data_IF_671904175389
#
_entry.id   IF_671904175389
#
_cell.length_a   1.000
_cell.length_b   1.000
_cell.length_c   1.000
_cell.angle_alpha   90.00
_cell.angle_beta   90.00
_cell.angle_gamma   90.00
#
_symmetry.space_group_name_H-M   'P 1'
#
loop_
_entity.id
_entity.type
_entity.pdbx_description
1 polymer ?
#
# COMPACT_ATOMS: atom_id res chain seq x y z
N UNK A 1 -18.44 14.71 29.12
CA UNK A 1 -17.04 14.07 29.25
C UNK A 1 -16.34 14.59 28.10
N UNK A 2 -16.65 13.41 27.21
CA UNK A 2 -16.24 13.74 25.61
C UNK A 2 -16.50 14.84 24.95
N UNK A 3 -17.23 15.73 24.93
CA UNK A 3 -17.45 16.97 24.61
C UNK A 3 -16.62 18.13 24.93
N UNK A 4 -15.92 18.21 26.15
CA UNK A 4 -15.02 18.76 27.02
C UNK A 4 -13.34 18.14 25.80
N UNK A 5 -13.48 17.13 26.17
CA UNK A 5 -12.65 16.59 25.96
C UNK A 5 -12.18 16.41 24.34
N UNK A 6 -13.13 16.81 23.69
CA UNK A 6 -13.12 17.11 22.09
C UNK A 6 -12.99 18.21 21.81
N UNK A 7 -13.30 19.14 22.43
CA UNK A 7 -12.89 20.47 22.53
C UNK A 7 -11.73 21.17 22.73
N UNK A 8 -11.28 20.67 23.99
CA UNK A 8 -9.97 20.58 24.48
C UNK A 8 -8.93 19.95 23.44
N UNK A 9 -9.07 18.98 22.72
CA UNK A 9 -8.43 18.17 21.74
C UNK A 9 -8.30 19.08 20.75
N UNK A 10 -9.17 19.65 20.26
CA UNK A 10 -9.10 20.76 19.04
C UNK A 10 -8.87 22.20 19.06
N UNK A 11 -8.88 22.53 20.28
CA UNK A 11 -8.24 23.85 20.55
C UNK A 11 -6.91 23.47 20.91
N UNK A 12 -5.86 22.50 20.79
CA UNK A 12 -4.33 22.21 20.89
C UNK A 12 -4.08 22.09 21.95
N UNK A 13 -5.04 22.03 23.36
CA UNK A 13 -4.40 21.80 24.81
C UNK A 13 -3.65 20.94 25.34
N UNK A 14 -3.17 20.90 25.93
CA UNK A 14 -2.26 19.51 26.18
C UNK A 14 -2.63 18.93 27.22
N UNK A 15 -3.95 18.21 27.14
CA UNK A 15 -4.82 17.78 28.27
C UNK A 15 -5.02 16.25 27.45
N UNK A 16 -5.26 15.45 28.79
CA UNK A 16 -5.39 13.95 28.34
C UNK A 16 -6.71 13.75 29.23
N UNK A 17 -7.12 12.67 28.80
CA UNK A 17 -8.26 11.65 29.35
C UNK A 17 -8.18 10.44 29.39
N UNK A 18 -8.29 9.48 30.48
CA UNK A 18 -8.42 7.88 30.68
C UNK A 18 -9.39 7.96 31.86
N UNK A 19 -9.99 7.10 31.43
CA UNK A 19 -10.63 5.73 32.39
C UNK A 19 -9.73 4.80 33.01
N UNK A 20 -10.43 4.53 34.41
CA UNK A 20 -9.99 3.51 34.87
C UNK A 20 -10.91 2.53 35.57
N UNK A 21 -11.49 1.78 34.89
CA UNK A 21 -12.38 0.43 35.33
C UNK A 21 -12.00 -0.94 36.42
N UNK A 22 -12.69 -1.41 36.84
CA UNK A 22 -12.27 -2.94 37.49
C UNK A 22 -12.26 -4.04 35.95
N UNK A 23 -11.56 -4.67 35.87
CA UNK A 23 -11.55 -5.92 35.07
C UNK A 23 -12.98 -6.88 35.45
N UNK A 24 -13.26 -7.05 36.86
CA UNK A 24 -14.84 -7.27 36.96
C UNK A 24 -16.19 -6.47 36.50
N UNK A 25 -15.79 -5.56 36.37
CA UNK A 25 -16.91 -4.87 35.63
C UNK A 25 -17.15 -4.71 34.08
N UNK A 26 -16.31 -5.44 33.66
CA UNK A 26 -15.73 -5.58 31.81
C UNK A 26 -17.09 -6.36 31.30
N UNK A 27 -17.83 -7.07 31.84
CA UNK A 27 -19.77 -7.23 31.37
C UNK A 27 -20.34 -6.15 30.77
N UNK A 28 -20.30 -5.23 31.40
CA UNK A 28 -20.91 -4.19 31.37
C UNK A 28 -20.55 -2.83 30.95
N UNK A 29 -19.32 -2.63 30.29
CA UNK A 29 -18.19 -2.04 29.91
C UNK A 29 -18.94 -1.39 28.75
N UNK A 30 -19.36 -1.66 27.99
CA UNK A 30 -20.41 -0.83 26.81
C UNK A 30 -21.15 0.39 26.89
N UNK A 31 -21.70 0.15 28.44
CA UNK A 31 -21.96 1.40 28.68
C UNK A 31 -21.40 2.64 28.99
N UNK A 32 -19.64 2.76 29.07
CA UNK A 32 -19.14 3.46 28.86
C UNK A 32 -18.01 3.69 28.14
N UNK A 33 -17.94 2.47 27.32
CA UNK A 33 -16.95 2.47 26.48
C UNK A 33 -17.58 2.93 24.91
N UNK A 34 -18.87 2.49 24.30
CA UNK A 34 -19.61 3.16 23.22
C UNK A 34 -19.50 4.21 23.31
N UNK A 35 -19.11 5.08 22.50
CA UNK A 35 -18.85 6.27 21.87
C UNK A 35 -18.40 7.08 22.41
N UNK A 36 -17.29 6.57 23.26
CA UNK A 36 -15.99 7.10 24.24
C UNK A 36 -14.85 7.68 23.53
N UNK A 37 -14.07 8.78 23.68
CA UNK A 37 -13.19 9.32 22.71
C UNK A 37 -12.00 8.87 23.63
N UNK A 38 -11.83 8.92 24.89
CA UNK A 38 -10.83 8.34 25.72
C UNK A 38 -10.78 6.70 25.70
N UNK A 39 -9.09 6.20 26.11
CA UNK A 39 -8.93 5.13 26.19
C UNK A 39 -9.69 4.40 27.70
N UNK A 40 -9.52 3.82 28.03
CA UNK A 40 -10.44 3.42 29.16
C UNK A 40 -9.16 1.78 29.80
N UNK A 41 -8.36 2.10 30.77
CA UNK A 41 -8.21 0.60 31.07
C UNK A 41 -8.76 0.25 32.18
N UNK A 42 -8.52 -1.09 32.16
CA UNK A 42 -8.66 -2.34 33.19
C UNK A 42 -8.27 -2.72 33.98
N UNK A 43 -8.27 -1.92 35.54
CA UNK A 43 -7.09 -2.96 36.76
C UNK A 43 -7.79 -3.91 36.72
N UNK A 44 -6.74 -4.81 36.63
CA UNK A 44 -7.07 -6.61 37.30
C UNK A 44 -6.94 -6.53 39.02
N UNK A 45 -7.65 -7.86 39.31
CA UNK A 45 -7.36 -7.90 40.50
C UNK A 45 -6.53 -8.25 41.08
N UNK A 46 -5.67 -7.90 42.30
CA UNK A 46 -6.63 -7.10 43.31
C UNK A 46 -6.83 -5.46 43.44
N UNK A 47 -6.99 -4.60 42.48
CA UNK A 47 -7.63 -3.63 41.75
C UNK A 47 -6.58 -2.45 42.86
N UNK A 48 -4.58 -2.79 42.36
CA UNK A 48 -4.25 -2.18 43.00
C UNK A 48 -4.21 -0.87 42.91
N UNK A 49 -4.43 0.40 41.32
CA UNK A 49 -4.28 1.16 40.67
C UNK A 49 -5.54 1.91 41.58
N UNK A 50 -6.92 1.19 41.01
CA UNK A 50 -7.92 1.89 41.67
C UNK A 50 -7.72 1.90 43.10
N UNK A 51 -7.70 1.06 44.33
CA UNK A 51 -7.32 1.18 45.41
C UNK A 51 -5.94 2.27 46.12
N UNK A 52 -5.27 2.65 45.68
CA UNK A 52 -4.44 3.20 45.42
C UNK A 52 -4.59 4.91 45.35
N UNK A 53 -5.43 5.40 44.44
CA UNK A 53 -6.11 6.56 44.36
C UNK A 53 -6.70 6.76 45.55
N UNK A 54 -7.50 5.84 46.55
CA UNK A 54 -8.60 6.13 47.35
C UNK A 54 -9.72 6.56 46.68
N UNK A 55 -10.30 5.77 45.12
CA UNK A 55 -11.51 6.61 44.51
C UNK A 55 -12.46 5.63 45.02
N UNK A 56 -13.83 6.08 44.87
CA UNK A 56 -14.88 4.92 45.28
C UNK A 56 -15.69 4.81 43.41
N UNK A 57 -16.71 4.90 43.67
CA UNK A 57 -17.80 4.37 42.48
C UNK A 57 -17.92 5.94 41.48
N UNK A 58 -17.79 6.04 40.20
CA UNK A 58 -17.34 7.42 39.49
C UNK A 58 -16.21 8.67 40.63
N UNK A 59 -15.73 8.72 40.49
CA UNK A 59 -14.96 10.11 40.78
C UNK A 59 -14.27 10.54 39.53
N UNK A 60 -13.97 11.67 39.55
CA UNK A 60 -12.89 12.41 38.58
C UNK A 60 -11.99 13.03 39.21
N UNK A 61 -10.63 12.68 38.89
CA UNK A 61 -9.24 13.16 39.37
C UNK A 61 -8.56 13.82 38.29
N UNK A 62 -8.35 15.07 38.43
CA UNK A 62 -7.68 16.31 37.83
C UNK A 62 -6.23 16.51 38.62
N UNK A 63 -4.85 15.97 37.69
CA UNK A 63 -3.96 16.19 37.66
C UNK A 63 -3.22 17.60 36.91
N UNK A 64 -2.16 18.67 37.58
CA UNK A 64 -1.42 19.07 36.78
C UNK A 64 -0.58 18.56 35.70
N UNK A 65 0.72 19.25 35.34
CA UNK A 65 1.68 19.11 34.67
C UNK A 65 2.83 18.47 35.37
N UNK A 66 2.90 18.61 36.65
CA UNK A 66 3.60 18.04 37.44
C UNK A 66 3.36 16.80 38.10
N UNK A 67 2.04 16.18 37.90
CA UNK A 67 1.14 15.07 38.64
C UNK A 67 0.91 15.07 39.62
N UNK A 68 0.76 16.51 40.31
CA UNK A 68 -0.17 16.35 41.64
C UNK A 68 -1.50 16.89 42.04
N UNK A 69 -2.26 15.83 42.61
CA UNK A 69 -3.69 16.08 42.27
C UNK A 69 -4.46 17.31 43.01
N UNK A 70 -5.25 17.88 42.03
CA UNK A 70 -5.47 19.20 41.78
C UNK A 70 -7.31 18.98 42.17
N UNK A 71 -7.74 18.19 41.42
CA UNK A 71 -8.96 17.73 42.09
C UNK A 71 -9.05 16.48 42.29
N UNK A 72 -10.18 15.74 42.91
CA UNK A 72 -10.84 14.72 43.55
C UNK A 72 -12.49 14.76 44.06
N UNK A 73 -13.03 14.49 42.96
CA UNK A 73 -13.98 14.10 43.67
C UNK A 73 -15.54 13.28 42.72
N UNK A 74 -16.03 12.89 43.76
CA UNK A 74 -17.05 12.01 43.03
C UNK A 74 -18.39 12.89 42.31
N UNK A 75 -18.46 11.99 41.14
CA UNK A 75 -19.28 12.94 40.13
C UNK A 75 -20.98 11.92 39.94
N UNK A 76 -20.90 11.26 40.71
CA UNK A 76 -22.76 10.29 40.36
C UNK A 76 -23.34 11.10 40.59
N UNK A 77 -23.46 12.79 40.78
CA UNK A 77 -24.60 13.84 40.56
C UNK A 77 -24.13 14.85 39.51
N UNK A 78 -23.21 14.62 38.41
CA UNK A 78 -22.64 15.22 36.84
C UNK A 78 -21.42 15.90 37.83
N UNK A 79 -20.91 16.47 36.68
CA UNK A 79 -19.25 16.60 36.30
C UNK A 79 -19.22 18.40 37.21
N UNK A 80 -18.22 18.55 37.57
CA UNK A 80 -18.19 20.11 38.30
C UNK A 80 -18.65 21.05 37.22
N UNK A 81 -18.65 22.12 37.69
CA UNK A 81 -19.29 23.31 36.71
C UNK A 81 -17.85 24.53 36.77
N UNK A 82 -17.22 23.70 37.57
CA UNK A 82 -16.03 24.77 37.13
C UNK A 82 -14.79 24.10 36.27
N UNK A 83 -15.22 23.13 35.94
CA UNK A 83 -13.95 21.99 35.46
C UNK A 83 -13.33 22.82 34.42
N UNK A 84 -13.88 23.31 33.23
CA UNK A 84 -13.60 23.48 32.02
C UNK A 84 -12.47 25.09 32.58
N UNK A 85 -12.79 26.06 33.36
CA UNK A 85 -12.01 26.74 33.53
C UNK A 85 -10.77 26.68 34.90
N UNK A 86 -11.05 25.37 35.48
CA UNK A 86 -10.20 24.42 36.37
C UNK A 86 -8.84 24.46 35.19
N UNK A 87 -9.06 23.91 34.34
CA UNK A 87 -8.46 22.78 33.60
C UNK A 87 -7.98 24.01 32.42
N UNK A 88 -8.42 24.90 32.11
CA UNK A 88 -7.97 26.28 31.45
C UNK A 88 -6.44 26.89 31.94
N UNK A 89 -6.91 27.24 33.25
CA UNK A 89 -6.01 27.92 34.34
C UNK A 89 -4.70 26.73 34.96
N UNK A 90 -4.74 25.20 34.68
CA UNK A 90 -3.55 24.42 35.10
C UNK A 90 -3.06 24.83 33.82
N UNK A 91 -3.42 24.61 32.04
CA UNK A 91 -2.85 24.58 30.99
C UNK A 91 -2.22 26.09 30.85
N UNK A 92 -3.16 27.36 31.48
CA UNK A 92 -1.85 28.42 31.47
C UNK A 92 -0.68 28.18 32.17
N UNK A 93 -0.78 27.44 33.22
CA UNK A 93 0.57 27.37 34.12
C UNK A 93 1.61 26.13 33.23
N UNK A 94 1.14 25.54 32.55
CA UNK A 94 2.35 24.79 31.58
C UNK A 94 3.33 25.94 30.76
N UNK A 95 4.56 26.26 31.57
CA UNK A 95 4.92 26.92 30.80
C UNK A 95 6.01 26.90 29.56
N UNK A 96 5.47 26.91 28.15
CA UNK A 96 6.26 26.39 27.05
C UNK A 96 7.42 26.60 26.92
N UNK A 97 8.13 27.75 27.66
CA UNK A 97 9.40 28.05 27.19
C UNK A 97 9.94 28.35 28.55
N UNK A 98 11.40 28.83 28.69
CA UNK A 98 12.34 29.40 29.68
C UNK A 98 12.80 29.98 29.27
N UNK A 99 12.63 31.61 30.03
CA UNK A 99 13.25 33.30 29.59
C UNK A 99 15.38 32.94 30.35
N UNK A 100 15.26 31.84 30.96
CA UNK A 100 16.37 32.44 31.65
C UNK A 100 17.53 31.08 30.37
N UNK A 101 16.88 30.44 29.06
CA UNK A 101 17.38 29.52 28.40
C UNK A 101 18.36 30.56 27.10
N UNK A 102 19.67 30.85 27.23
CA UNK A 102 21.01 31.23 26.42
C UNK A 102 20.37 30.99 25.35
N UNK A 103 20.09 31.27 24.11
CA UNK A 103 20.38 30.87 22.96
C UNK A 103 21.45 32.11 22.30
N UNK A 104 21.88 31.33 20.53
CA UNK A 104 22.39 32.19 19.74
C UNK A 104 21.28 33.18 19.30
N UNK A 105 21.50 34.10 19.52
CA UNK A 105 21.09 35.96 18.43
C UNK A 105 21.78 35.48 17.07
N UNK A 106 20.64 34.50 16.59
CA UNK A 106 20.60 33.98 15.00
C UNK A 106 18.97 34.00 14.85
N UNK A 107 18.80 34.89 13.59
CA UNK A 107 17.42 34.42 12.61
C UNK A 107 16.95 33.31 12.68
N UNK A 108 16.19 32.10 13.15
CA UNK A 108 15.82 31.12 13.00
C UNK A 108 14.26 31.28 12.70
N UNK A 109 14.05 30.40 11.15
CA UNK A 109 12.66 29.42 11.29
C UNK A 109 12.72 28.49 12.12
N UNK A 110 11.21 28.71 12.88
CA UNK A 110 10.14 27.84 13.69
C UNK A 110 9.05 27.47 13.22
N UNK A 111 8.47 26.36 12.92
CA UNK A 111 6.83 26.24 12.66
C UNK A 111 6.08 27.48 11.64
N UNK A 112 7.20 28.03 10.69
CA UNK A 112 7.09 28.88 9.62
C UNK A 112 6.80 30.15 10.43
N UNK A 113 7.68 30.38 11.78
CA UNK A 113 7.77 31.92 12.08
C UNK A 113 9.10 32.01 12.14
N UNK A 114 9.16 33.33 11.75
CA UNK A 114 10.77 34.12 11.95
C UNK A 114 11.03 34.52 13.56
N UNK A 115 12.20 33.59 14.23
CA UNK A 115 12.59 33.39 15.56
C UNK A 115 13.78 35.06 15.50
N UNK A 116 14.41 35.90 16.40
CA UNK A 116 15.57 36.86 16.62
C UNK A 116 16.53 35.33 16.93
N UNK A 117 16.21 34.19 17.76
CA UNK A 117 16.73 33.78 18.58
C UNK A 117 17.00 32.18 17.70
N UNK A 118 18.09 31.40 18.02
CA UNK A 118 17.94 30.05 17.50
C UNK A 118 17.46 28.80 18.29
N UNK A 119 16.73 29.12 19.56
CA UNK A 119 15.88 28.33 20.26
C UNK A 119 14.48 28.67 19.73
N UNK A 120 13.76 29.20 19.15
CA UNK A 120 12.36 29.90 18.43
C UNK A 120 11.72 30.32 19.56
N UNK A 121 10.63 29.62 20.32
CA UNK A 121 9.76 30.09 21.31
C UNK A 121 10.16 29.63 22.43
N UNK A 122 11.30 28.47 22.46
CA UNK A 122 11.96 27.87 24.11
C UNK A 122 12.71 28.83 25.17
N UNK A 123 13.07 29.83 24.44
CA UNK A 123 13.44 31.01 25.55
C UNK A 123 12.33 32.03 25.95
N UNK A 124 11.04 31.80 25.28
CA UNK A 124 9.94 32.97 25.17
C UNK A 124 10.53 33.84 24.51
N UNK A 125 11.09 34.31 23.56
CA UNK A 125 11.41 35.42 22.24
C UNK A 125 9.65 34.94 21.81
N UNK A 126 9.14 36.45 20.62
CA UNK A 126 8.24 36.26 20.18
C UNK A 126 8.85 36.05 18.91
N UNK A 127 8.14 35.65 18.09
CA UNK A 127 8.39 35.84 16.15
C UNK A 127 8.51 37.01 15.77
N UNK A 128 8.95 37.32 14.92
CA UNK A 128 9.20 38.82 14.47
C UNK A 128 8.40 38.96 12.88
N UNK A 129 8.04 39.93 12.44
CA UNK A 129 7.26 40.12 10.95
C UNK A 129 8.52 39.25 9.93
N UNK A 130 8.22 38.74 8.66
CA UNK A 130 9.19 37.60 7.98
C UNK A 130 8.93 38.45 6.58
N UNK A 131 9.47 40.08 6.90
CA UNK A 131 9.64 40.51 6.20
C UNK A 131 10.41 40.35 4.29
N UNK A 132 11.02 39.34 4.54
CA UNK A 132 11.76 39.39 3.41
C UNK A 132 11.54 37.72 2.98
N UNK A 133 10.80 36.90 3.89
CA UNK A 133 10.07 36.09 3.10
C UNK A 133 11.61 34.87 3.55
N UNK A 134 12.17 34.93 4.65
CA UNK A 134 13.18 33.95 4.98
C UNK A 134 12.69 32.28 5.34
N UNK A 135 11.36 32.88 6.04
CA UNK A 135 10.92 31.29 6.47
C UNK A 135 9.66 31.00 5.71
N UNK A 136 9.89 31.42 4.32
CA UNK A 136 8.59 31.36 3.16
C UNK A 136 9.52 30.36 1.97
N UNK A 137 10.58 29.91 2.00
CA UNK A 137 10.32 28.54 1.03
C UNK A 137 11.30 26.90 2.20
N UNK A 138 10.70 26.37 1.87
CA UNK A 138 10.40 24.79 2.22
C UNK A 138 12.04 24.19 1.74
N UNK A 139 12.73 25.04 1.22
CA UNK A 139 14.24 24.64 0.30
C UNK A 139 15.25 25.75 0.39
N UNK A 140 16.37 25.59 0.27
CA UNK A 140 17.65 26.48 -0.34
C UNK A 140 17.98 26.46 -1.42
N UNK A 141 17.58 27.21 -2.62
CA UNK A 141 17.94 27.18 -3.91
C UNK A 141 19.84 26.92 -3.96
N UNK A 142 20.56 27.42 -2.95
CA UNK A 142 21.87 27.41 -2.88
C UNK A 142 22.77 25.82 -2.27
N UNK A 143 21.86 25.38 -1.79
CA UNK A 143 22.28 23.98 -1.49
C UNK A 143 22.90 23.32 -2.30
N UNK A 144 24.32 22.84 -2.41
CA UNK A 144 24.69 21.71 -3.21
C UNK A 144 24.52 20.00 -2.79
N UNK A 145 23.83 19.34 -3.44
CA UNK A 145 23.37 18.21 -3.45
C UNK A 145 24.11 17.26 -4.64
N UNK A 146 24.48 15.47 -4.34
CA UNK A 146 24.54 14.82 -4.83
C UNK A 146 23.72 14.57 -6.22
N UNK A 147 23.62 14.48 -7.37
CA UNK A 147 22.93 14.88 -8.75
C UNK A 147 22.94 12.96 -8.95
N UNK A 148 22.08 12.53 -7.70
CA UNK A 148 21.50 11.40 -7.75
C UNK A 148 20.47 10.88 -7.70
N UNK A 149 19.31 10.39 -8.62
CA UNK A 149 18.20 9.86 -8.45
C UNK A 149 17.33 9.37 -6.79
N UNK A 150 16.67 10.15 -6.52
CA UNK A 150 16.60 9.81 -4.89
C UNK A 150 15.06 9.75 -4.63
N UNK A 151 14.32 8.60 -4.14
CA UNK A 151 13.09 8.74 -4.02
C UNK A 151 12.76 9.17 -2.11
N UNK A 152 11.94 10.15 -2.11
CA UNK A 152 11.73 11.10 -0.71
C UNK A 152 10.23 11.55 -0.79
N UNK A 153 9.12 10.59 0.42
CA UNK A 153 7.86 11.01 0.25
C UNK A 153 7.27 10.32 -0.35
N UNK A 154 7.71 9.04 -1.30
CA UNK A 154 7.06 8.71 -2.66
C UNK A 154 6.98 9.63 -4.09
N UNK A 155 8.19 10.46 -4.06
CA UNK A 155 8.24 11.19 -5.04
C UNK A 155 10.02 10.88 -5.99
N UNK A 156 10.07 11.17 -6.90
CA UNK A 156 11.18 10.84 -7.33
C UNK A 156 11.83 11.94 -7.60
N UNK A 157 13.20 12.65 -7.00
CA UNK A 157 13.90 13.56 -7.22
C UNK A 157 15.05 13.96 -7.83
N UNK A 158 15.75 14.39 -8.33
CA UNK A 158 16.75 14.96 -9.39
C UNK A 158 18.26 14.73 -8.84
N UNK A 159 18.17 14.82 -7.14
CA UNK A 159 19.26 15.20 -6.40
C UNK A 159 19.19 14.05 -5.08
N UNK A 160 20.03 14.24 -4.31
CA UNK A 160 20.14 13.34 -3.40
C UNK A 160 19.75 14.04 -1.80
N UNK A 161 18.79 15.41 -2.49
CA UNK A 161 18.38 16.53 -0.93
C UNK A 161 16.95 16.71 -0.73
N UNK A 162 16.40 15.58 -2.24
CA UNK A 162 14.83 15.74 -2.49
C UNK A 162 14.31 17.44 -2.51
N UNK A 163 13.37 18.12 -1.80
CA UNK A 163 12.97 19.23 -1.93
C UNK A 163 14.20 20.14 -1.57
N UNK A 164 14.77 19.76 -0.72
CA UNK A 164 15.71 20.84 -0.04
C UNK A 164 16.66 21.60 -0.63
N UNK A 165 16.85 21.70 -2.07
CA UNK A 165 17.43 22.59 -3.00
C UNK A 165 16.63 23.38 -3.77
N UNK A 166 15.23 22.99 -3.58
CA UNK A 166 14.37 23.51 -4.33
C UNK A 166 14.35 22.76 -5.82
N UNK A 167 14.56 21.82 -6.26
CA UNK A 167 14.42 20.97 -7.35
C UNK A 167 12.81 20.62 -7.19
N UNK A 168 12.26 20.44 -8.01
CA UNK A 168 10.82 20.14 -8.44
C UNK A 168 10.91 18.64 -8.46
N UNK A 169 10.31 17.30 -7.93
CA UNK A 169 10.03 16.18 -8.47
C UNK A 169 9.89 15.81 -10.03
N UNK A 170 10.30 14.96 -10.57
CA UNK A 170 10.54 14.28 -11.60
C UNK A 170 9.49 13.01 -11.72
N UNK A 171 8.77 13.04 -12.91
CA UNK A 171 7.96 11.95 -13.51
C UNK A 171 8.98 10.59 -13.45
N UNK A 172 8.41 9.50 -12.37
CA UNK A 172 8.61 8.24 -12.13
C UNK A 172 8.03 7.42 -13.06
N UNK A 173 8.72 7.33 -14.43
CA UNK A 173 8.46 6.52 -15.25
C UNK A 173 8.54 4.96 -15.17
N UNK A 174 9.57 5.34 -14.63
CA UNK A 174 10.29 3.90 -14.43
C UNK A 174 9.27 2.52 -12.83
N UNK A 175 9.13 3.69 -11.93
CA UNK A 175 8.12 2.85 -10.89
C UNK A 175 8.88 2.45 -9.76
N UNK A 176 9.77 3.36 -9.52
CA UNK A 176 11.28 3.56 -8.51
C UNK A 176 11.26 3.72 -7.24
N UNK A 177 10.02 4.97 -7.30
CA UNK A 177 9.57 5.31 -5.79
C UNK A 177 8.12 4.90 -5.29
N UNK A 178 7.57 3.87 -5.77
CA UNK A 178 6.41 3.15 -5.48
C UNK A 178 6.37 2.17 -4.44
N UNK A 179 5.32 2.03 -3.49
CA UNK A 179 5.12 0.68 -2.67
C UNK A 179 5.06 -0.49 -3.48
N UNK A 180 5.42 -1.66 -3.14
CA UNK A 180 5.26 -2.62 -3.57
C UNK A 180 3.80 -3.07 -4.14
N UNK A 181 4.08 -3.05 -5.57
CA UNK A 181 2.41 -3.09 -6.63
C UNK A 181 2.21 -5.00 -6.59
N UNK A 182 2.89 -5.46 -6.05
CA UNK A 182 2.49 -6.90 -5.63
C UNK A 182 2.81 -7.57 -4.82
N UNK A 183 2.87 -8.58 -4.28
CA UNK A 183 3.69 -9.32 -3.32
C UNK A 183 4.44 -10.74 -3.86
N UNK A 184 5.88 -10.66 -3.42
CA UNK A 184 6.73 -11.54 -3.94
C UNK A 184 5.98 -13.01 -4.04
N UNK A 185 6.04 -13.64 -5.79
CA UNK A 185 6.02 -14.75 -5.32
C UNK A 185 4.22 -14.92 -5.96
N UNK A 186 3.95 -13.91 -6.08
CA UNK A 186 2.81 -13.68 -7.42
C UNK A 186 2.72 -14.17 -8.50
N UNK A 187 1.60 -14.44 -9.40
CA UNK A 187 1.25 -14.77 -10.75
C UNK A 187 0.28 -14.05 -11.30
N UNK A 188 0.49 -13.26 -12.27
CA UNK A 188 -0.61 -13.24 -13.74
C UNK A 188 -0.59 -13.43 -14.61
N UNK A 189 -1.41 -14.98 -14.91
CA UNK A 189 -1.76 -15.22 -16.06
C UNK A 189 -2.60 -14.64 -17.21
N UNK A 190 -3.08 -13.35 -17.07
CA UNK A 190 -4.03 -12.89 -17.65
C UNK A 190 -3.92 -13.29 -19.36
N UNK A 191 -2.73 -12.94 -19.40
CA UNK A 191 -2.48 -13.15 -20.75
C UNK A 191 -1.51 -14.41 -21.10
N UNK A 192 -1.94 -15.64 -21.30
CA UNK A 192 -0.89 -16.98 -21.27
C UNK A 192 0.14 -16.77 -22.06
N UNK A 193 0.26 -16.06 -22.74
CA UNK A 193 1.60 -15.36 -23.91
C UNK A 193 2.31 -14.44 -22.99
N UNK A 194 2.12 -14.09 -21.91
CA UNK A 194 3.06 -13.02 -21.26
C UNK A 194 2.59 -13.16 -19.75
N UNK A 195 3.03 -14.32 -19.43
CA UNK A 195 2.80 -14.25 -17.47
C UNK A 195 3.41 -13.32 -17.35
N UNK A 196 3.04 -12.61 -15.89
CA UNK A 196 3.75 -11.70 -15.22
C UNK A 196 4.43 -12.90 -13.60
N UNK A 197 5.19 -12.61 -13.37
CA UNK A 197 5.80 -12.94 -11.32
C UNK A 197 6.49 -11.68 -11.18
N UNK A 198 5.65 -11.65 -9.77
CA UNK A 198 6.07 -10.70 -8.91
C UNK A 198 7.17 -11.20 -8.09
N UNK A 199 8.42 -9.90 -8.16
CA UNK A 199 9.69 -10.15 -7.37
C UNK A 199 10.27 -8.91 -6.77
N UNK A 200 10.53 -8.78 -5.87
CA UNK A 200 10.44 -7.68 -5.62
C UNK A 200 9.99 -6.25 -5.63
N UNK A 201 8.15 -6.68 -5.23
CA UNK A 201 7.40 -5.49 -5.16
C UNK A 201 7.50 -5.02 -6.41
N UNK A 202 7.95 -6.18 -7.69
CA UNK A 202 7.22 -5.62 -9.11
C UNK A 202 7.11 -6.71 -9.92
N UNK A 203 5.93 -6.39 -10.93
CA UNK A 203 6.20 -7.47 -11.71
C UNK A 203 6.77 -7.41 -12.63
N UNK A 204 7.65 -8.78 -13.49
CA UNK A 204 8.44 -8.91 -14.37
C UNK A 204 7.83 -9.80 -14.91
N UNK A 205 7.88 -9.51 -16.28
CA UNK A 205 7.66 -10.51 -17.70
C UNK A 205 8.37 -12.07 -17.71
N UNK A 206 7.50 -13.00 -18.06
CA UNK A 206 8.10 -14.26 -18.28
C UNK A 206 8.10 -14.81 -19.55
N UNK A 207 9.33 -14.48 -19.99
CA UNK A 207 9.28 -14.63 -22.08
C UNK A 207 8.93 -16.40 -22.25
N UNK A 208 7.67 -16.91 -22.76
CA UNK A 208 7.58 -18.09 -23.48
C UNK A 208 8.24 -18.34 -24.55
N UNK A 209 9.17 -19.18 -24.63
CA UNK A 209 9.85 -19.78 -25.81
C UNK A 209 8.78 -20.67 -26.88
N UNK A 210 7.97 -20.65 -27.04
CA UNK A 210 7.15 -21.13 -28.09
C UNK A 210 8.21 -21.95 -29.17
N UNK A 211 8.22 -23.15 -30.08
CA UNK A 211 8.78 -23.81 -30.44
C UNK A 211 8.66 -23.20 -31.83
N UNK A 212 7.65 -22.76 -32.28
CA UNK A 212 7.36 -22.42 -33.70
C UNK A 212 7.80 -20.80 -34.17
N UNK A 213 8.01 -20.11 -32.82
CA UNK A 213 8.49 -18.75 -32.50
C UNK A 213 10.12 -18.71 -32.66
N UNK A 214 10.31 -19.61 -31.90
CA UNK A 214 12.12 -20.15 -32.03
C UNK A 214 12.64 -20.67 -33.12
N UNK A 215 11.90 -20.80 -34.40
CA UNK A 215 12.01 -21.44 -35.59
C UNK A 215 12.20 -23.22 -35.58
N UNK A 216 12.09 -23.99 -34.71
CA UNK A 216 12.23 -24.76 -34.64
C UNK A 216 11.14 -25.69 -36.02
N UNK A 217 11.54 -26.16 -36.67
CA UNK A 217 10.06 -26.55 -38.00
C UNK A 217 9.62 -27.96 -37.52
N UNK A 218 8.32 -27.46 -37.74
CA UNK A 218 7.32 -29.01 -37.73
C UNK A 218 7.56 -29.59 -39.09
N UNK A 219 8.73 -30.49 -38.81
CA UNK A 219 8.62 -31.79 -39.47
C UNK A 219 7.69 -32.71 -39.99
N UNK A 220 7.09 -32.55 -41.24
CA UNK A 220 6.22 -33.43 -41.71
C UNK A 220 5.02 -33.12 -41.00
N UNK A 221 4.78 -31.96 -40.62
CA UNK A 221 3.70 -31.52 -40.11
C UNK A 221 3.64 -30.00 -40.50
N UNK A 222 2.08 -29.44 -39.40
CA UNK A 222 2.07 -28.12 -40.09
C UNK A 222 1.75 -27.38 -37.99
N UNK A 223 1.86 -25.87 -37.90
CA UNK A 223 1.65 -25.56 -36.43
C UNK A 223 0.51 -24.91 -36.57
N UNK A 224 -0.71 -25.49 -35.73
CA UNK A 224 -2.04 -25.61 -35.44
C UNK A 224 -2.23 -24.66 -34.01
N UNK A 225 -2.58 -23.50 -34.77
CA UNK A 225 -3.04 -22.59 -33.14
C UNK A 225 -3.44 -23.89 -31.98
N UNK A 226 -3.38 -22.62 -30.83
CA UNK A 226 -3.36 -23.19 -29.80
C UNK A 226 -5.02 -23.51 -29.42
N UNK A 227 -5.86 -23.79 -28.52
CA UNK A 227 -7.02 -23.93 -27.68
C UNK A 227 -6.85 -22.42 -26.91
N UNK A 228 -8.17 -21.89 -26.37
CA UNK A 228 -8.09 -20.57 -25.73
C UNK A 228 -7.33 -20.66 -24.43
N UNK A 229 -6.87 -20.37 -23.86
CA UNK A 229 -5.95 -19.75 -22.46
C UNK A 229 -4.66 -20.92 -22.77
N UNK A 230 -4.42 -21.16 -23.71
CA UNK A 230 -2.72 -21.79 -24.12
C UNK A 230 -2.29 -21.30 -25.06
N UNK A 231 -0.75 -21.04 -24.79
CA UNK A 231 -0.17 -19.87 -25.82
C UNK A 231 0.10 -20.52 -26.81
N UNK A 232 1.23 -21.80 -26.44
CA UNK A 232 2.11 -21.82 -27.53
C UNK A 232 1.04 -22.83 -28.76
N UNK A 233 1.42 -22.40 -30.24
CA UNK A 233 1.15 -23.59 -31.24
C UNK A 233 1.83 -24.78 -31.35
N UNK A 234 0.99 -26.08 -31.21
CA UNK A 234 1.34 -27.37 -31.33
C UNK A 234 1.77 -27.64 -32.88
N UNK A 235 2.76 -28.39 -33.19
CA UNK A 235 3.20 -29.24 -34.77
C UNK A 235 2.41 -30.31 -34.88
N UNK A 236 1.46 -30.22 -35.44
CA UNK A 236 1.00 -31.55 -35.88
C UNK A 236 1.19 -32.12 -37.02
N UNK A 237 1.14 -33.79 -37.26
CA UNK A 237 1.72 -34.01 -38.15
C UNK A 237 0.69 -34.28 -39.31
N UNK A 238 1.16 -34.50 -40.47
CA UNK A 238 -0.18 -34.63 -42.25
C UNK A 238 -0.39 -35.77 -41.88
N UNK A 239 -1.59 -35.99 -41.81
CA UNK A 239 -2.71 -37.07 -42.37
C UNK A 239 -2.97 -37.75 -40.99
N UNK A 240 -3.23 -36.93 -39.03
CA UNK A 240 -2.92 -37.26 -38.21
C UNK A 240 -4.15 -36.73 -37.78
N UNK A 241 -4.67 -36.87 -38.15
CA UNK A 241 -6.64 -36.34 -38.10
C UNK A 241 -7.52 -36.36 -36.90
N UNK A 242 -7.29 -36.75 -36.01
CA UNK A 242 -7.40 -37.29 -34.47
C UNK A 242 -6.22 -36.48 -33.49
N UNK A 243 -4.84 -36.37 -34.23
CA UNK A 243 -3.99 -35.84 -33.17
C UNK A 243 -3.39 -36.39 -32.36
N UNK A 244 -3.52 -37.76 -31.96
CA UNK A 244 -3.20 -39.20 -31.50
C UNK A 244 -1.53 -39.69 -31.40
N UNK A 245 -1.07 -38.92 -32.49
CA UNK A 245 0.40 -39.06 -32.99
C UNK A 245 0.69 -40.36 -33.36
N UNK A 246 -0.09 -41.36 -34.25
CA UNK A 246 -0.10 -42.48 -35.10
C UNK A 246 -0.52 -42.12 -36.64
N UNK A 247 -0.30 -42.37 -37.28
CA UNK A 247 -1.26 -42.24 -38.30
C UNK A 247 -1.63 -43.61 -38.97
N UNK A 248 -2.99 -43.49 -39.19
CA UNK A 248 -3.73 -45.05 -39.07
C UNK A 248 -5.25 -45.38 -39.43
N UNK A 249 -5.67 -46.15 -39.94
CA UNK A 249 -6.98 -46.32 -40.91
C UNK A 249 -7.96 -45.67 -40.29
N UNK A 250 -7.54 -45.11 -38.59
CA UNK A 250 -8.63 -43.92 -38.25
C UNK A 250 -8.57 -42.45 -38.68
N UNK A 251 -7.61 -41.95 -39.43
CA UNK A 251 -7.52 -40.85 -39.86
C UNK A 251 -7.78 -40.92 -41.00
N UNK A 252 -7.81 -42.19 -41.69
CA UNK A 252 -8.31 -42.09 -43.22
C UNK A 252 -9.93 -42.20 -42.80
N UNK A 253 -10.56 -42.94 -41.97
CA UNK A 253 -12.26 -42.94 -41.64
C UNK A 253 -12.57 -41.40 -41.32
N UNK A 254 -11.42 -40.64 -40.69
CA UNK A 254 -11.79 -38.84 -40.18
C UNK A 254 -11.86 -38.13 -41.78
N UNK A 255 -10.65 -38.56 -42.45
CA UNK A 255 -10.18 -37.65 -43.71
C UNK A 255 -11.81 -37.86 -44.66
N UNK A 256 -12.11 -39.07 -45.05
CA UNK A 256 -13.58 -39.64 -46.25
C UNK A 256 -14.71 -38.63 -45.17
N UNK A 257 -14.90 -38.52 -43.80
CA UNK A 257 -16.00 -38.18 -43.49
C UNK A 257 -15.62 -36.35 -43.88
N UNK A 258 -14.76 -35.58 -43.67
CA UNK A 258 -14.19 -34.29 -44.12
C UNK A 258 -14.40 -34.43 -45.49
N UNK A 259 -14.07 -35.30 -46.07
CA UNK A 259 -14.64 -34.79 -48.03
C UNK A 259 -16.29 -34.94 -48.19
N UNK A 260 -16.63 -36.51 -47.07
CA UNK A 260 -17.90 -36.15 -47.77
C UNK A 260 -19.21 -34.93 -46.77
N UNK A 261 -18.75 -34.41 -45.90
CA UNK A 261 -19.30 -33.08 -45.34
C UNK A 261 -18.88 -31.91 -46.35
N UNK A 262 -17.69 -32.02 -47.03
CA UNK A 262 -17.18 -30.95 -48.01
C UNK A 262 -16.40 -29.73 -46.47
N UNK A 263 -16.28 -30.58 -45.99
CA UNK A 263 -15.24 -29.39 -44.90
C UNK A 263 -14.09 -29.37 -45.30
N UNK A 264 -13.16 -28.54 -45.33
CA UNK A 264 -11.69 -28.58 -45.32
C UNK A 264 -10.59 -28.37 -44.65
N UNK A 265 -9.99 -29.11 -44.04
CA UNK A 265 -8.60 -29.35 -43.15
C UNK A 265 -7.32 -29.61 -44.00
N UNK A 266 -6.39 -28.91 -43.69
CA UNK A 266 -5.25 -28.43 -43.99
C UNK A 266 -4.22 -29.41 -43.78
N UNK A 267 -4.41 -30.18 -42.65
CA UNK A 267 -3.59 -31.19 -42.10
C UNK A 267 -3.56 -32.46 -43.15
N UNK A 268 -5.03 -32.72 -44.14
CA UNK A 268 -5.34 -34.04 -44.58
C UNK A 268 -5.63 -33.62 -46.06
N UNK A 269 -5.00 -32.28 -46.33
CA UNK A 269 -4.81 -32.22 -47.81
C UNK A 269 -3.32 -32.68 -48.27
N UNK A 270 -3.33 -33.77 -48.71
CA UNK A 270 -2.02 -34.57 -48.49
C UNK A 270 -1.15 -34.29 -50.02
N UNK A 271 -1.85 -33.66 -50.91
CA UNK A 271 -1.05 -33.29 -52.14
C UNK A 271 -1.15 -31.93 -52.17
N UNK A 272 -1.49 -31.15 -51.22
CA UNK A 272 -1.25 -29.69 -51.01
C UNK A 272 -2.00 -29.16 -52.74
N UNK A 273 -3.38 -29.37 -52.99
CA UNK A 273 -3.81 -28.97 -54.10
C UNK A 273 -4.80 -27.92 -53.43
N UNK A 274 -5.36 -28.33 -52.21
CA UNK A 274 -6.48 -27.13 -51.63
C UNK A 274 -8.01 -27.66 -52.18
N UNK A 275 -7.78 -29.29 -52.54
CA UNK A 275 -9.09 -29.79 -52.16
C UNK A 275 -8.81 -31.06 -51.61
N UNK A 276 -10.01 -31.26 -50.56
CA UNK A 276 -10.43 -32.50 -50.10
C UNK A 276 -10.70 -33.57 -50.87
N UNK A 277 -10.15 -34.84 -51.66
CA UNK A 277 -10.55 -35.64 -52.45
C UNK A 277 -10.35 -37.07 -52.30
N UNK A 278 -10.71 -37.82 -52.94
CA UNK A 278 -10.40 -39.44 -52.98
C UNK A 278 -8.75 -38.98 -52.95
N UNK A 279 -7.83 -38.48 -53.86
CA UNK A 279 -6.51 -38.36 -54.18
C UNK A 279 -6.07 -38.28 -52.68
N UNK A 280 -6.38 -37.18 -51.41
CA UNK A 280 -5.71 -36.95 -50.72
C UNK A 280 -5.88 -38.39 -50.06
N UNK A 281 -7.11 -39.15 -49.54
CA UNK A 281 -7.32 -40.30 -49.37
C UNK A 281 -6.25 -41.52 -49.64
N UNK A 282 -5.82 -41.26 -51.19
CA UNK A 282 -5.09 -42.60 -51.46
C UNK A 282 -3.34 -42.15 -51.20
N UNK A 283 -3.03 -40.99 -51.25
CA UNK A 283 -1.91 -40.48 -50.60
C UNK A 283 -2.05 -40.74 -49.29
N UNK A 284 -2.48 -40.70 -48.36
CA UNK A 284 -2.50 -41.46 -46.76
C UNK A 284 -2.69 -42.45 -46.77
N UNK A 285 -2.93 -43.26 -47.50
CA UNK A 285 -3.10 -44.71 -47.36
C UNK A 285 -2.15 -45.61 -47.81
N UNK A 286 -1.41 -45.20 -48.57
CA UNK A 286 0.57 -45.25 -49.35
C UNK A 286 1.05 -44.79 -48.38
N UNK A 287 1.22 -43.88 -47.35
CA UNK A 287 2.05 -43.44 -46.22
C UNK A 287 1.64 -44.36 -44.64
N UNK A 288 0.56 -45.31 -44.52
CA UNK A 288 0.09 -46.17 -43.46
C UNK A 288 0.60 -47.51 -44.30
N UNK A 289 0.62 -48.12 -45.84
CA UNK A 289 0.91 -49.44 -46.05
C UNK A 289 2.46 -49.37 -46.44
N UNK A 290 3.05 -48.07 -46.88
CA UNK A 290 4.49 -48.26 -47.29
C UNK A 290 5.22 -48.50 -48.84
#
# INVERSE_FOLDING_TARGET
MNDLFTQWQSDGLPVQLIGIGKDSHMSSLGNWTNSNNAPVCADTSPFSVWSNWGVSQRDLVVLDHEGNVVLDQNISSGIPSNLEPLVESLVSNINDCDSSLACPEVLTCCDGLLYPTGCCSDNCDESIEDVDNICGSDCDSSLACPGVLTCCDGLLYPTGCCSNNCDEPIEDVDNICSESVCEDGEFDNTNPCNPMECFDGQWFEIVIDCAEQMGVPCDGGVYVDPLEGVCCSTCIQYGDSNSDGAINVLDVVLLVNLVLSNEYNELVDMNSDNNLNVLDVVVLIDLIIG
#
